data_IF_739333760122
#
_entry.id   IF_739333760122
#
_cell.length_a   1.000
_cell.length_b   1.000
_cell.length_c   1.000
_cell.angle_alpha   90.00
_cell.angle_beta   90.00
_cell.angle_gamma   90.00
#
_symmetry.space_group_name_H-M   'P 1'
#
loop_
_entity.id
_entity.type
_entity.pdbx_description
1 polymer ?
#
# COMPACT_ATOMS: atom_id res chain seq x y z
N UNK A 1 -7.31 5.74 -8.97
CA UNK A 1 -6.78 4.37 -8.73
C UNK A 1 -7.37 3.36 -7.93
N UNK A 2 -7.44 2.46 -8.58
CA UNK A 2 -8.32 1.20 -7.78
C UNK A 2 -7.17 0.35 -7.03
N UNK A 3 -7.21 -0.16 -6.19
CA UNK A 3 -6.41 -0.90 -4.95
C UNK A 3 -6.93 -2.18 -4.31
N UNK A 4 -6.60 -3.57 -3.93
CA UNK A 4 -7.07 -4.33 -3.64
C UNK A 4 -5.76 -4.73 -2.50
N UNK A 5 -6.37 -4.72 -1.61
CA UNK A 5 -5.36 -5.27 -0.43
C UNK A 5 -5.92 -7.10 -0.16
N UNK A 6 -4.87 -7.68 -0.64
CA UNK A 6 -5.40 -9.06 -0.39
C UNK A 6 -4.32 -9.92 0.65
N UNK A 7 -4.71 -10.65 1.21
CA UNK A 7 -3.88 -11.91 1.94
C UNK A 7 -4.29 -13.64 1.75
N UNK A 8 -4.24 -14.03 1.92
CA UNK A 8 -4.80 -15.61 1.88
C UNK A 8 -4.05 -16.42 2.81
N UNK A 9 -5.27 -17.26 3.87
CA UNK A 9 -4.77 -18.75 4.80
C UNK A 9 -4.67 -19.76 3.67
N UNK A 10 -4.14 -20.68 4.21
CA UNK A 10 -3.61 -21.80 3.56
C UNK A 10 -3.61 -23.47 4.21
N UNK A 11 -3.75 -24.21 3.63
CA UNK A 11 -3.90 -25.65 4.36
C UNK A 11 -2.52 -26.16 4.63
N UNK A 12 -1.46 -25.28 4.31
CA UNK A 12 0.02 -25.54 4.36
C UNK A 12 0.87 -24.96 3.85
N UNK A 13 2.49 -24.34 3.39
CA UNK A 13 3.00 -24.00 3.26
C UNK A 13 3.42 -24.09 1.49
N UNK A 14 3.39 -25.02 0.81
CA UNK A 14 3.56 -25.06 -0.41
C UNK A 14 2.74 -26.02 -1.93
N UNK A 15 2.49 -25.19 -2.36
CA UNK A 15 1.96 -25.37 -3.40
C UNK A 15 1.83 -26.42 -4.23
N UNK A 16 3.37 -26.97 -4.30
CA UNK A 16 3.41 -28.43 -4.77
C UNK A 16 3.23 -29.55 -3.81
N UNK A 17 3.25 -29.54 -2.64
CA UNK A 17 2.36 -30.36 -1.73
C UNK A 17 1.23 -30.57 -1.78
N UNK A 18 0.17 -29.51 -2.85
CA UNK A 18 -0.69 -29.84 -3.17
C UNK A 18 -2.34 -28.86 -1.70
N UNK A 19 -1.31 -28.41 -1.57
CA UNK A 19 -1.96 -27.07 -0.19
C UNK A 19 -3.05 -26.07 -0.87
N UNK A 20 -4.28 -26.50 -0.66
CA UNK A 20 -5.34 -25.14 -1.09
C UNK A 20 -5.43 -24.18 0.02
N UNK A 21 -6.31 -23.06 -0.51
CA UNK A 21 -6.40 -22.13 -0.17
C UNK A 21 -7.51 -22.42 0.79
N UNK A 22 -8.07 -22.23 2.05
CA UNK A 22 -8.82 -21.63 3.02
C UNK A 22 -9.61 -20.75 3.68
N UNK A 23 -8.86 -19.69 3.17
CA UNK A 23 -9.62 -18.29 3.18
C UNK A 23 -8.83 -17.46 2.49
N UNK A 24 -9.74 -16.14 1.84
CA UNK A 24 -9.39 -15.68 1.02
C UNK A 24 -9.81 -13.77 1.75
N UNK A 25 -9.43 -13.13 1.87
CA UNK A 25 -9.73 -11.33 2.44
C UNK A 25 -8.58 -10.47 1.73
N UNK A 26 -9.94 -9.58 0.96
CA UNK A 26 -9.76 -8.70 0.46
C UNK A 26 -10.48 -7.24 0.85
N UNK A 27 -9.56 -6.64 0.66
CA UNK A 27 -10.06 -5.22 1.05
C UNK A 27 -10.00 -3.94 0.38
N UNK A 28 -11.06 -3.16 -0.47
CA UNK A 28 -10.57 -2.05 -1.82
C UNK A 28 -10.30 -0.92 -0.97
N UNK A 29 -9.03 -0.15 -1.51
CA UNK A 29 -8.89 1.23 -1.69
C UNK A 29 -9.23 1.89 -2.56
N UNK A 30 -9.38 3.09 -2.68
CA UNK A 30 -10.18 4.53 -3.48
C UNK A 30 -9.01 5.25 -3.30
N UNK A 31 -7.92 5.92 -4.18
CA UNK A 31 -7.30 7.11 -4.12
C UNK A 31 -7.02 7.19 -2.15
N UNK A 32 -6.42 6.00 -1.71
CA UNK A 32 -5.31 5.71 -0.52
C UNK A 32 -6.68 6.07 0.40
N UNK A 33 -7.80 5.45 0.39
CA UNK A 33 -8.79 5.64 1.42
C UNK A 33 -9.49 4.09 1.26
N UNK A 34 -9.50 3.26 2.56
CA UNK A 34 -10.26 1.84 2.50
C UNK A 34 -12.10 2.47 2.58
N UNK A 35 -12.39 1.62 1.68
CA UNK A 35 -13.25 1.63 0.70
C UNK A 35 -14.72 0.63 2.34
N UNK A 36 -15.41 0.15 1.86
CA UNK A 36 -16.70 -0.52 2.35
C UNK A 36 -16.51 -2.15 1.74
N UNK A 37 -15.96 -1.85 0.66
CA UNK A 37 -16.22 -3.22 -0.30
C UNK A 37 -15.05 -3.61 0.26
N UNK A 38 -15.08 -4.96 0.37
CA UNK A 38 -14.72 -6.03 0.79
C UNK A 38 -14.94 -7.58 0.15
N UNK A 39 -14.35 -8.36 -0.19
CA UNK A 39 -14.59 -9.68 -0.57
C UNK A 39 -13.89 -10.67 0.72
N UNK A 40 -14.68 -11.32 1.20
CA UNK A 40 -13.84 -12.38 2.33
C UNK A 40 -14.47 -13.68 2.31
N UNK A 41 -14.04 -14.84 2.18
CA UNK A 41 -14.69 -16.02 1.82
C UNK A 41 -13.65 -16.88 2.76
N UNK A 42 -14.30 -18.16 3.30
CA UNK A 42 -13.57 -19.21 3.54
C UNK A 42 -14.18 -20.60 3.05
N UNK A 43 -12.94 -20.99 2.35
CA UNK A 43 -13.39 -22.30 1.54
C UNK A 43 -13.13 -23.62 2.05
N UNK A 44 -13.85 -24.50 1.56
CA UNK A 44 -13.59 -25.61 1.64
C UNK A 44 -12.26 -26.40 0.53
N UNK A 45 -11.05 -27.02 1.14
CA UNK A 45 -9.89 -27.20 0.66
C UNK A 45 -9.68 -28.73 0.47
N UNK A 46 -10.92 -29.19 0.22
CA UNK A 46 -11.25 -30.78 -0.12
C UNK A 46 -9.86 -31.63 0.17
N UNK A 47 -9.15 -31.08 1.46
CA UNK A 47 -8.15 -31.73 2.11
C UNK A 47 -8.27 -31.47 3.97
N UNK A 48 -7.15 -32.45 4.65
CA UNK A 48 -6.59 -31.80 5.72
C UNK A 48 -6.37 -30.73 5.96
N UNK A 49 -6.08 -29.39 7.04
CA UNK A 49 -5.29 -28.77 7.62
C UNK A 49 -4.35 -29.47 8.10
N UNK A 50 -3.00 -28.78 7.34
CA UNK A 50 -1.94 -29.10 8.65
C UNK A 50 -1.99 -29.09 9.68
N UNK A 51 -1.13 -29.49 11.12
CA UNK A 51 -1.63 -28.87 12.48
C UNK A 51 -0.45 -27.96 12.74
N UNK A 52 0.85 -27.81 11.90
CA UNK A 52 0.90 -26.48 12.25
C UNK A 52 0.67 -25.15 11.03
N UNK A 53 -0.07 -25.51 9.85
CA UNK A 53 -1.30 -24.63 9.81
C UNK A 53 -2.72 -24.12 10.77
N UNK A 54 -2.89 -25.11 11.02
CA UNK A 54 -4.21 -24.40 12.13
C UNK A 54 -3.74 -24.43 13.36
N UNK A 55 -2.27 -24.18 14.06
CA UNK A 55 -1.69 -23.92 15.32
C UNK A 55 -1.74 -21.99 14.72
N UNK A 56 -1.45 -21.74 13.02
CA UNK A 56 -1.17 -20.50 12.73
C UNK A 56 -2.90 -19.57 12.95
N UNK A 57 -3.79 -20.46 12.07
CA UNK A 57 -4.91 -19.94 11.72
C UNK A 57 -6.14 -20.09 12.42
N UNK A 58 -5.81 -21.27 13.05
CA UNK A 58 -6.91 -21.92 14.05
C UNK A 58 -8.21 -22.51 13.62
N UNK A 59 -8.03 -22.41 11.87
CA UNK A 59 -8.93 -23.38 10.81
C UNK A 59 -8.85 -24.81 11.06
N UNK A 60 -9.92 -25.43 11.41
CA UNK A 60 -9.01 -27.17 11.15
C UNK A 60 -10.41 -27.49 9.72
N UNK A 61 -10.20 -28.96 9.25
CA UNK A 61 -11.39 -29.48 8.19
C UNK A 61 -12.85 -29.25 8.77
N UNK A 62 -12.99 -29.82 10.03
CA UNK A 62 -13.91 -29.54 10.37
C UNK A 62 -15.35 -28.59 10.38
N UNK A 63 -14.34 -26.75 10.29
CA UNK A 63 -15.17 -25.90 10.10
C UNK A 63 -15.02 -25.76 8.91
N UNK A 64 -14.00 -26.26 8.03
CA UNK A 64 -14.06 -26.02 6.30
C UNK A 64 -14.92 -27.09 5.13
N UNK A 65 -15.16 -28.14 6.05
CA UNK A 65 -16.02 -29.09 4.90
C UNK A 65 -17.11 -28.62 4.31
N UNK A 66 -17.85 -27.67 4.86
CA UNK A 66 -19.50 -27.23 4.72
C UNK A 66 -19.00 -25.95 3.73
N UNK A 67 -17.94 -25.53 4.06
CA UNK A 67 -17.78 -23.59 3.03
C UNK A 67 -17.61 -24.16 1.36
N UNK A 68 -18.01 -23.36 0.69
CA UNK A 68 -17.46 -23.02 -1.12
C UNK A 68 -16.16 -23.97 -1.64
N UNK A 69 -16.18 -24.42 -2.43
CA UNK A 69 -15.06 -24.63 -3.40
C UNK A 69 -14.44 -23.67 -3.57
N UNK A 70 -13.34 -23.13 -3.72
CA UNK A 70 -12.57 -21.94 -5.01
C UNK A 70 -13.52 -21.95 -6.04
N UNK A 71 -14.11 -23.14 -6.86
CA UNK A 71 -14.43 -23.04 -8.12
C UNK A 71 -16.13 -22.25 -7.98
N UNK A 72 -16.81 -22.52 -6.91
CA UNK A 72 -17.86 -21.65 -6.58
C UNK A 72 -18.08 -20.59 -6.48
N UNK A 73 -16.67 -19.64 -5.95
CA UNK A 73 -16.53 -18.19 -5.82
C UNK A 73 -15.16 -17.70 -6.66
N UNK A 74 -14.78 -18.13 -7.85
CA UNK A 74 -14.05 -17.53 -8.75
C UNK A 74 -14.65 -16.94 -9.44
N UNK A 75 -15.64 -16.92 -9.72
CA UNK A 75 -15.99 -15.25 -10.47
C UNK A 75 -16.56 -14.44 -10.19
N UNK A 76 -16.67 -14.38 -8.48
CA UNK A 76 -16.85 -13.03 -7.94
C UNK A 76 -15.17 -13.06 -7.39
N UNK A 77 -14.59 -13.55 -7.19
CA UNK A 77 -13.22 -13.11 -6.92
C UNK A 77 -12.92 -12.32 -7.72
N UNK A 78 -12.20 -13.33 -9.28
CA UNK A 78 -12.19 -12.42 -10.22
C UNK A 78 -12.64 -11.37 -10.55
N UNK A 79 -13.75 -10.94 -10.44
CA UNK A 79 -14.53 -9.81 -10.96
C UNK A 79 -14.48 -8.93 -9.63
N UNK A 80 -13.89 -9.12 -8.81
CA UNK A 80 -13.20 -8.02 -7.47
C UNK A 80 -12.21 -7.73 -7.47
N UNK A 81 -11.41 -8.42 -8.53
CA UNK A 81 -10.15 -8.31 -8.52
C UNK A 81 -9.67 -7.50 -9.85
N UNK A 82 -10.33 -7.61 -10.69
CA UNK A 82 -10.31 -7.32 -12.00
C UNK A 82 -10.03 -5.66 -12.38
N UNK A 83 -8.57 -5.47 -12.68
CA UNK A 83 -8.85 -4.34 -13.32
C UNK A 83 -8.23 -3.61 -12.17
N UNK A 84 -7.85 -3.75 -11.18
CA UNK A 84 -7.14 -3.10 -9.88
C UNK A 84 -5.88 -3.26 -9.82
N UNK A 85 -4.82 -2.92 -8.97
CA UNK A 85 -3.69 -2.96 -8.52
C UNK A 85 -3.63 -3.75 -7.33
N UNK A 86 -3.71 -5.52 -7.16
CA UNK A 86 -3.36 -6.11 -5.87
C UNK A 86 -2.29 -6.11 -5.06
N UNK A 87 -2.08 -5.91 -4.20
CA UNK A 87 -1.06 -5.38 -2.68
C UNK A 87 -1.08 -6.55 -1.95
N UNK A 88 -0.26 -7.41 -1.75
CA UNK A 88 0.06 -8.21 -1.28
C UNK A 88 1.35 -8.60 -0.73
N UNK A 89 1.51 -8.89 0.70
CA UNK A 89 2.65 -9.12 1.95
C UNK A 89 3.14 -10.46 1.46
N UNK A 90 4.24 -10.36 0.48
CA UNK A 90 4.89 -11.70 -0.06
C UNK A 90 4.27 -12.46 -0.93
N UNK A 91 4.16 -11.33 -2.26
CA UNK A 91 3.18 -11.90 -3.20
C UNK A 91 3.38 -13.27 -3.91
N UNK A 92 4.74 -13.46 -3.77
CA UNK A 92 4.93 -14.80 -4.71
C UNK A 92 4.28 -15.94 -4.14
N UNK A 93 3.79 -15.84 -2.51
CA UNK A 93 3.42 -17.32 -2.08
C UNK A 93 1.61 -17.15 -2.09
N UNK A 94 0.99 -16.17 -1.91
CA UNK A 94 -0.58 -15.98 -2.41
C UNK A 94 -0.42 -16.08 -3.77
N UNK A 95 0.12 -15.44 -4.47
CA UNK A 95 -0.11 -15.32 -6.43
C UNK A 95 -0.11 -16.92 -6.73
N UNK A 96 1.11 -17.75 -6.40
CA UNK A 96 1.32 -19.35 -6.61
C UNK A 96 0.32 -19.85 -6.09
N UNK A 97 -0.33 -20.07 -4.77
CA UNK A 97 -1.66 -20.43 -4.43
C UNK A 97 -2.85 -19.81 -5.58
N UNK A 98 -3.47 -18.99 -5.93
CA UNK A 98 -4.62 -18.69 -6.85
C UNK A 98 -4.12 -19.25 -7.80
N UNK A 99 -2.94 -18.45 -8.74
CA UNK A 99 -2.80 -19.64 -9.79
C UNK A 99 -3.18 -21.35 -9.89
N UNK A 100 -2.56 -21.36 -8.79
CA UNK A 100 -2.86 -23.09 -8.68
C UNK A 100 -4.66 -23.25 -8.40
N UNK A 101 -4.90 -22.65 -7.51
CA UNK A 101 -6.47 -22.49 -7.39
C UNK A 101 -7.63 -22.41 -9.14
N UNK A 102 -7.17 -21.15 -9.67
CA UNK A 102 -8.01 -20.74 -11.03
C UNK A 102 -7.33 -21.99 -11.93
N UNK A 103 -6.17 -22.74 -11.97
CA UNK A 103 -5.53 -23.77 -12.65
C UNK A 103 -6.93 -24.76 -12.55
N UNK A 104 -7.02 -25.26 -11.27
CA UNK A 104 -7.82 -26.59 -11.02
C UNK A 104 -9.82 -26.29 -11.25
N UNK A 105 -9.89 -25.24 -11.49
CA UNK A 105 -10.96 -24.94 -12.23
C UNK A 105 -11.40 -25.06 -13.63
N UNK A 106 -9.82 -24.60 -14.22
CA UNK A 106 -9.91 -24.80 -15.56
C UNK A 106 -9.10 -24.09 -15.95
N UNK A 107 -8.26 -24.21 -17.20
CA UNK A 107 -7.24 -23.65 -17.86
C UNK A 107 -7.55 -22.22 -18.37
N UNK A 108 -8.99 -22.49 -18.70
CA UNK A 108 -9.96 -21.16 -19.52
C UNK A 108 -9.40 -19.93 -18.33
N UNK A 109 -9.69 -20.16 -17.06
CA UNK A 109 -9.15 -18.88 -16.62
C UNK A 109 -8.00 -18.20 -16.05
N UNK A 110 -7.12 -18.72 -17.27
CA UNK A 110 -6.09 -18.36 -16.82
C UNK A 110 -5.02 -18.11 -15.54
N UNK A 111 -4.33 -17.17 -15.54
CA UNK A 111 -3.36 -16.70 -14.07
C UNK A 111 -4.27 -15.32 -13.30
N UNK A 112 -3.44 -15.37 -12.15
CA UNK A 112 -3.99 -13.86 -11.70
C UNK A 112 -3.72 -12.45 -12.51
N UNK A 113 -2.20 -12.70 -13.15
CA UNK A 113 -2.20 -11.61 -13.66
C UNK A 113 -2.84 -11.39 -14.93
N UNK A 114 -3.92 -12.20 -15.72
CA UNK A 114 -4.84 -11.84 -16.36
C UNK A 114 -5.70 -11.04 -16.27
N UNK A 115 -5.95 -10.58 -14.69
CA UNK A 115 -7.01 -10.08 -14.29
C UNK A 115 -6.29 -8.57 -14.02
N UNK A 116 -5.64 -8.66 -13.12
CA UNK A 116 -4.79 -7.40 -12.06
C UNK A 116 -3.36 -7.41 -12.05
N UNK A 117 -3.05 -6.14 -12.04
CA UNK A 117 -1.60 -6.16 -11.41
C UNK A 117 -1.10 -6.45 -9.98
N UNK A 118 0.26 -6.68 -9.69
CA UNK A 118 0.50 -6.84 -8.20
C UNK A 118 1.07 -6.63 -7.63
N UNK A 119 1.29 -5.74 -6.67
CA UNK A 119 2.39 -5.27 -5.97
C UNK A 119 2.99 -6.01 -4.99
N UNK A 120 4.30 -6.53 -4.70
CA UNK A 120 4.74 -6.95 -3.39
C UNK A 120 5.24 -5.86 -2.35
N UNK A 121 4.38 -5.82 -1.16
CA UNK A 121 4.52 -4.73 -0.40
C UNK A 121 6.01 -5.25 0.76
N UNK A 122 6.26 -6.58 0.53
CA UNK A 122 7.57 -6.98 1.30
C UNK A 122 8.80 -6.73 0.66
N UNK A 123 8.78 -6.72 -0.50
CA UNK A 123 9.96 -6.24 -1.59
C UNK A 123 10.14 -4.47 -1.35
N UNK A 124 8.92 -3.81 -1.37
CA UNK A 124 8.82 -2.68 -1.17
C UNK A 124 9.87 -2.50 0.26
N UNK A 125 9.60 -3.58 0.91
CA UNK A 125 9.83 -2.69 2.67
C UNK A 125 11.08 -3.34 2.52
N UNK A 126 11.39 -4.62 1.99
CA UNK A 126 13.19 -4.56 2.05
C UNK A 126 14.10 -3.70 1.27
N UNK A 127 13.59 -2.75 0.39
CA UNK A 127 14.20 -1.91 -0.24
C UNK A 127 14.18 -0.73 0.70
N UNK A 128 13.23 -0.31 1.82
CA UNK A 128 13.16 0.84 2.31
C UNK A 128 13.83 0.23 3.98
N UNK A 129 13.75 -0.67 4.45
CA UNK A 129 14.64 -1.08 5.71
C UNK A 129 15.60 -2.63 5.32
N UNK A 130 16.76 -2.51 4.60
CA UNK A 130 17.16 -3.37 4.25
C UNK A 130 17.92 -3.83 5.62
N UNK A 131 18.30 -5.16 5.98
CA UNK A 131 19.05 -5.99 7.18
C UNK A 131 17.70 -5.82 8.16
N UNK A 132 16.55 -5.35 8.10
CA UNK A 132 15.97 -5.69 9.20
C UNK A 132 15.12 -6.70 8.73
N UNK A 133 14.04 -6.87 9.57
CA UNK A 133 12.75 -7.61 9.88
C UNK A 133 11.54 -7.27 9.05
N UNK A 134 11.19 -7.58 7.80
CA UNK A 134 9.84 -7.02 7.53
C UNK A 134 8.98 -7.97 7.11
N UNK A 135 8.91 -8.72 8.18
CA UNK A 135 7.03 -9.40 8.14
C UNK A 135 6.15 -8.62 8.79
N UNK A 136 4.73 -8.69 8.28
CA UNK A 136 3.85 -8.03 8.65
C UNK A 136 4.00 -7.69 9.65
N UNK A 137 3.88 -8.45 10.71
CA UNK A 137 4.11 -7.94 12.30
C UNK A 137 4.69 -6.91 12.70
N UNK A 138 5.91 -7.28 12.07
CA UNK A 138 7.58 -6.03 12.23
C UNK A 138 7.20 -5.15 11.87
N UNK A 139 6.67 -4.80 10.75
CA UNK A 139 5.90 -3.29 10.03
C UNK A 139 4.90 -2.72 10.73
N UNK A 140 4.04 -3.80 11.31
CA UNK A 140 2.81 -3.03 12.28
C UNK A 140 3.30 -2.29 13.68
N UNK A 141 4.58 -3.22 13.61
CA UNK A 141 4.82 -2.20 15.25
C UNK A 141 6.25 -1.29 14.70
N UNK A 142 6.79 -1.21 13.43
CA UNK A 142 7.72 0.10 13.47
C UNK A 142 6.57 1.05 12.74
N UNK A 143 5.45 1.06 12.06
CA UNK A 143 4.39 1.93 12.14
C UNK A 143 3.55 1.95 12.57
N UNK A 144 3.64 1.71 13.96
CA UNK A 144 2.72 2.04 15.68
C UNK A 144 1.18 1.35 14.50
N UNK A 145 0.95 0.61 14.11
CA UNK A 145 -0.43 0.06 13.63
C UNK A 145 -0.66 -1.05 14.39
N UNK A 146 -1.64 -1.14 15.35
CA UNK A 146 -2.43 -1.86 16.20
C UNK A 146 -2.96 -2.77 15.81
N UNK A 147 -1.76 -4.04 16.58
CA UNK A 147 -2.06 -5.44 16.01
C UNK A 147 -2.33 -6.47 17.63
N UNK A 148 -2.67 -5.42 18.27
CA UNK A 148 -2.69 -6.34 19.87
C UNK A 148 -3.89 -7.46 19.97
N UNK A 149 -5.44 -7.44 18.95
CA UNK A 149 -6.48 -8.03 18.90
C UNK A 149 -5.92 -9.62 17.96
N UNK A 150 -4.40 -9.46 17.02
CA UNK A 150 -4.54 -10.57 16.52
C UNK A 150 -3.93 -11.92 17.21
N UNK A 151 -4.75 -12.47 17.59
CA UNK A 151 -4.24 -13.96 18.44
C UNK A 151 -4.36 -14.85 17.88
N UNK A 152 -5.26 -14.66 16.19
CA UNK A 152 -4.71 -15.78 15.26
C UNK A 152 -4.79 -15.31 14.15
N UNK A 153 -3.73 -15.73 13.03
CA UNK A 153 -3.83 -15.01 11.96
C UNK A 153 -5.43 -15.25 10.75
N UNK A 154 -5.89 -14.49 10.21
CA UNK A 154 -7.10 -14.32 9.63
C UNK A 154 -6.89 -13.24 7.90
N UNK A 155 -7.29 -13.97 6.85
CA UNK A 155 -6.94 -13.19 5.56
C UNK A 155 -7.54 -11.99 5.83
N UNK A 156 -8.86 -11.59 6.12
CA UNK A 156 -9.44 -10.29 6.18
C UNK A 156 -8.76 -9.39 7.22
N UNK A 157 -8.39 -9.90 8.13
CA UNK A 157 -7.90 -9.26 9.51
C UNK A 157 -6.57 -8.59 9.10
N UNK A 158 -5.63 -9.71 8.41
CA UNK A 158 -3.83 -9.47 7.81
C UNK A 158 -4.25 -8.72 6.50
N UNK A 159 -5.32 -8.72 5.71
CA UNK A 159 -6.04 -7.67 4.86
C UNK A 159 -6.05 -6.59 5.47
N UNK A 160 -6.61 -5.82 6.38
CA UNK A 160 -6.90 -4.68 7.11
C UNK A 160 -5.35 -4.15 7.85
N UNK A 161 -4.80 -5.29 8.33
CA UNK A 161 -3.53 -4.70 9.24
C UNK A 161 -2.03 -4.34 7.62
N UNK A 162 -2.56 -5.19 6.60
CA UNK A 162 -1.64 -5.09 5.71
C UNK A 162 -1.87 -3.23 5.32
N UNK A 163 -3.09 -3.08 5.19
CA UNK A 163 -3.73 -2.10 4.09
C UNK A 163 -3.26 -0.55 5.02
N UNK A 164 -3.07 -0.96 6.55
CA UNK A 164 -2.72 -0.25 7.34
C UNK A 164 -1.35 0.44 7.11
N UNK A 165 -0.13 -0.58 7.03
CA UNK A 165 1.26 -0.71 6.80
C UNK A 165 1.35 0.18 5.34
N UNK A 166 0.46 -0.61 4.53
CA UNK A 166 0.75 0.00 3.01
C UNK A 166 0.46 1.31 3.00
N UNK A 167 -0.51 1.96 3.53
CA UNK A 167 -0.39 3.57 3.50
C UNK A 167 0.27 4.55 4.36
N UNK A 168 1.12 3.18 5.76
CA UNK A 168 1.69 3.72 6.18
C UNK A 168 3.55 4.25 5.71
N UNK A 169 3.51 2.67 5.38
CA UNK A 169 5.02 2.65 3.97
C UNK A 169 5.17 3.30 2.67
N UNK A 170 3.99 3.96 2.38
CA UNK A 170 4.00 4.74 0.96
C UNK A 170 3.34 6.35 1.06
N UNK A 171 3.07 6.29 2.85
CA UNK A 171 2.64 7.36 2.90
C UNK A 171 3.26 8.75 3.75
N UNK A 172 4.54 8.60 3.95
CA UNK A 172 5.80 8.79 4.16
C UNK A 172 5.58 10.27 3.41
N UNK A 173 6.59 11.63 3.53
CA UNK A 173 6.26 12.75 3.01
C UNK A 173 6.99 12.42 1.76
N UNK A 174 6.35 12.26 0.56
CA UNK A 174 7.31 11.46 -0.59
C UNK A 174 8.03 12.78 -1.16
N UNK A 175 9.31 12.53 -1.13
CA UNK A 175 10.58 12.88 -1.23
C UNK A 175 9.75 13.96 -2.45
N UNK A 176 10.33 15.43 -2.17
CA UNK A 176 9.87 16.06 -2.86
C UNK A 176 10.63 15.98 -4.38
N UNK A 177 10.43 14.89 -4.78
CA UNK A 177 11.11 14.42 -6.33
C UNK A 177 10.71 15.25 -7.19
N UNK A 178 11.40 16.55 -6.54
CA UNK A 178 12.26 16.87 -8.35
C UNK A 178 12.57 15.68 -8.92
N UNK A 179 11.77 15.17 -9.93
CA UNK A 179 12.43 14.49 -11.24
C UNK A 179 13.19 15.23 -11.41
N UNK A 180 14.43 14.96 -11.27
CA UNK A 180 15.75 15.34 -11.98
C UNK A 180 15.48 14.26 -13.84
N UNK A 181 14.53 14.97 -14.28
CA UNK A 181 14.27 14.53 -15.64
C UNK A 181 15.36 14.32 -16.64
N UNK A 182 16.41 13.42 -16.26
CA UNK A 182 17.62 13.04 -16.50
C UNK A 182 18.77 12.28 -16.45
N UNK A 183 18.12 11.20 -16.55
CA UNK A 183 18.87 10.08 -17.06
C UNK A 183 18.28 8.65 -17.36
N UNK A 184 18.25 9.18 -18.91
CA UNK A 184 17.94 8.06 -19.63
C UNK A 184 18.51 8.82 -21.35
N UNK A 185 19.25 7.99 -22.14
CA UNK A 185 19.49 7.66 -23.55
C UNK A 185 19.95 9.28 -24.01
N UNK A 186 20.82 9.32 -24.46
CA UNK A 186 21.37 10.13 -25.54
C UNK A 186 20.58 10.84 -26.52
N UNK A 187 19.38 11.28 -26.14
CA UNK A 187 18.04 11.73 -27.65
C UNK A 187 17.69 12.57 -26.67
N UNK A 188 18.61 14.30 -26.88
CA UNK A 188 18.00 15.63 -26.81
C UNK A 188 18.17 16.37 -25.52
N UNK A 189 19.78 16.63 -25.92
CA UNK A 189 19.73 18.17 -25.49
C UNK A 189 19.04 18.82 -26.36
N UNK A 190 18.55 19.09 -27.05
CA UNK A 190 17.82 19.67 -28.12
C UNK A 190 16.34 19.47 -27.37
N UNK A 191 16.04 18.91 -26.73
CA UNK A 191 14.66 18.60 -25.79
C UNK A 191 14.70 20.06 -24.51
N UNK A 192 15.57 20.08 -24.06
CA UNK A 192 15.53 20.48 -22.71
C UNK A 192 16.24 21.68 -23.09
N UNK A 193 16.89 22.14 -24.14
CA UNK A 193 17.41 23.44 -24.84
C UNK A 193 15.98 24.24 -25.13
N UNK A 194 14.74 23.61 -25.52
CA UNK A 194 13.50 24.25 -26.18
C UNK A 194 12.65 24.30 -25.43
N UNK A 195 12.66 23.08 -24.10
CA UNK A 195 11.95 23.92 -22.86
C UNK A 195 12.33 24.30 -22.30
N UNK A 196 13.58 24.95 -21.79
CA UNK A 196 14.00 26.31 -21.10
C UNK A 196 13.49 27.41 -21.85
N UNK A 197 13.79 27.35 -23.21
CA UNK A 197 13.37 28.88 -23.91
C UNK A 197 11.67 29.06 -23.85
N UNK A 198 11.11 28.48 -23.69
CA UNK A 198 9.61 28.53 -23.34
C UNK A 198 9.39 29.83 -22.11
N UNK A 199 9.10 31.17 -22.74
CA UNK A 199 8.70 32.22 -21.67
C UNK A 199 8.24 31.96 -20.45
N UNK A 200 8.37 31.84 -19.75
CA UNK A 200 7.67 31.97 -18.54
C UNK A 200 6.89 33.18 -18.15
N UNK A 201 5.26 33.08 -18.18
CA UNK A 201 4.40 33.75 -17.73
C UNK A 201 5.39 34.91 -16.49
N UNK A 202 4.97 36.13 -16.85
CA UNK A 202 5.67 36.90 -16.67
C UNK A 202 5.19 36.81 -14.75
N UNK A 203 6.25 36.62 -13.74
CA UNK A 203 5.40 36.34 -12.38
C UNK A 203 5.05 37.89 -11.77
N UNK A 204 3.73 37.84 -11.78
CA UNK A 204 2.51 38.56 -10.50
C UNK A 204 3.32 39.15 -9.38
N UNK A 205 4.28 40.26 -9.10
CA UNK A 205 4.60 40.31 -7.31
C UNK A 205 3.39 41.14 -6.94
N UNK A 206 2.69 40.33 -6.11
CA UNK A 206 2.05 40.64 -5.63
C UNK A 206 2.43 41.56 -3.90
N UNK A 207 2.12 42.83 -3.85
CA UNK A 207 2.73 43.60 -3.03
C UNK A 207 1.92 44.26 -2.11
N UNK A 208 1.95 44.34 -0.69
CA UNK A 208 1.32 44.34 0.49
C UNK A 208 0.37 45.36 0.03
N UNK A 209 -0.39 45.84 0.88
CA UNK A 209 -1.36 46.98 0.75
C UNK A 209 -1.07 48.03 2.01
N UNK A 210 -1.59 49.04 2.11
CA UNK A 210 -1.18 50.32 3.30
C UNK A 210 -2.03 49.20 4.48
N UNK A 211 -2.53 48.42 4.79
CA UNK A 211 -2.86 48.50 6.49
C UNK A 211 -2.08 46.90 6.66
N UNK A 212 -1.88 45.95 5.23
CA UNK A 212 -0.92 45.05 5.95
C UNK A 212 0.30 45.59 6.13
N UNK A 213 0.93 46.10 5.52
CA UNK A 213 2.45 47.20 5.84
C UNK A 213 2.34 48.22 7.90
N UNK A 214 0.76 48.48 7.57
CA UNK A 214 0.88 49.06 9.32
C UNK A 214 1.02 48.00 9.53
N UNK A 215 -0.10 46.47 9.57
CA UNK A 215 -0.37 45.75 10.51
C UNK A 215 1.01 44.66 10.69
N UNK A 216 2.04 45.06 10.30
CA UNK A 216 3.41 44.44 10.01
C UNK A 216 3.98 45.18 10.80
N UNK A 217 4.40 46.93 11.06
CA UNK A 217 4.80 47.46 11.13
C UNK A 217 4.74 47.06 13.16
N UNK A 218 2.87 47.46 13.34
CA UNK A 218 2.58 47.18 14.25
C UNK A 218 2.84 46.06 15.16
N UNK A 219 3.16 45.27 14.15
CA UNK A 219 3.78 43.50 15.22
C UNK A 219 5.12 43.58 15.02
N UNK A 220 5.85 44.02 14.32
CA UNK A 220 7.49 44.18 15.05
C UNK A 220 7.93 45.21 16.05
N UNK A 221 7.18 46.00 16.09
CA UNK A 221 7.44 47.21 17.23
C UNK A 221 6.91 46.86 18.62
N UNK A 222 5.77 45.55 18.66
CA UNK A 222 5.69 44.70 19.77
C UNK A 222 6.81 43.47 20.02
N UNK A 223 7.19 43.08 18.84
CA UNK A 223 8.42 41.94 19.00
C UNK A 223 9.69 42.48 19.62
N UNK A 224 10.08 43.58 18.98
CA UNK A 224 11.01 44.82 19.36
C UNK A 224 10.87 45.19 21.11
N UNK A 225 9.83 45.66 21.30
CA UNK A 225 9.70 45.63 22.72
C UNK A 225 9.61 44.60 24.28
N UNK A 226 9.46 43.78 22.83
CA UNK A 226 9.51 42.10 24.11
C UNK A 226 10.86 41.29 23.79
N UNK A 227 11.36 41.61 22.88
CA UNK A 227 12.88 40.80 23.04
C UNK A 227 13.93 42.33 23.36
N UNK A 228 13.58 43.36 23.82
CA UNK A 228 14.30 44.65 24.56
C UNK A 228 15.24 44.94 23.16
N UNK A 229 14.90 45.20 22.28
CA UNK A 229 15.26 46.25 21.25
C UNK A 229 16.14 45.09 20.38
N UNK A 230 16.13 43.89 20.33
CA UNK A 230 16.75 42.65 19.58
C UNK A 230 15.46 42.12 18.68
N UNK A 231 14.87 42.85 17.90
CA UNK A 231 13.77 42.10 17.12
C UNK A 231 15.06 42.31 15.54
N UNK A 232 15.32 41.23 15.38
CA UNK A 232 16.13 40.74 13.85
C UNK A 232 15.95 40.92 12.91
N UNK A 233 14.34 41.32 13.18
CA UNK A 233 13.82 41.72 11.38
C UNK A 233 13.88 43.11 11.47
N UNK A 234 14.32 44.11 12.29
CA UNK A 234 14.55 45.97 12.25
C UNK A 234 16.04 45.85 12.14
N UNK A 235 16.60 45.11 12.40
CA UNK A 235 18.07 45.49 12.02
C UNK A 235 18.71 45.39 10.35
N UNK A 236 19.23 46.67 10.23
CA UNK A 236 18.93 46.94 8.76
C UNK A 236 20.62 46.24 7.78
N UNK A 237 21.06 45.20 8.43
CA UNK A 237 22.30 45.07 7.35
C UNK A 237 22.03 43.33 7.82
N UNK A 238 21.34 42.97 6.68
CA UNK A 238 21.46 41.74 5.83
C UNK A 238 21.11 42.05 4.48
#
# INVERSE_FOLDING_TARGET
>A
MRQIILDTETTGLAVEDDHRIIEIGCIELRNRRVTEHRFHCYLNPEREVDAGAAAVHGMTWDKLRDAPRFGDVVEEFVAFVRGAEVIIHNAAFDVGFLDRELERVGVAWGRLSDYCSVFDTLKLAREMHPGQRNSLDALCKRYDVANAHRTLHGALLDAELLAEVYLALTGGQGALGFEVIGATDAASEEAVTAARQRARPPVVRLAPNAEELAAHAARLAVIDQRSGGRCVWLASDL
#
